data_IF_161823950009
#
_entry.id   IF_161823950009
#
_cell.length_a   1.000
_cell.length_b   1.000
_cell.length_c   1.000
_cell.angle_alpha   90.00
_cell.angle_beta   90.00
_cell.angle_gamma   90.00
#
_symmetry.space_group_name_H-M   'P 1'
#
loop_
_entity.id
_entity.type
_entity.pdbx_description
1 polymer ?
#
# COMPACT_ATOMS: atom_id res chain seq x y z
N UNK A 1 21.37 25.20 -14.63
CA UNK A 1 20.30 25.88 -15.37
C UNK A 1 19.34 25.23 -14.93
N UNK A 2 17.99 26.63 -15.06
CA UNK A 2 17.06 25.72 -14.03
C UNK A 2 15.92 24.62 -14.86
N UNK A 3 15.94 23.88 -14.87
CA UNK A 3 14.23 23.13 -15.90
C UNK A 3 13.01 23.55 -15.86
N UNK A 4 12.31 24.05 -17.17
CA UNK A 4 11.41 25.04 -17.47
C UNK A 4 10.35 23.78 -16.56
N UNK A 5 9.71 24.53 -16.10
CA UNK A 5 8.47 24.24 -14.86
C UNK A 5 7.24 23.11 -15.65
N UNK A 6 7.10 23.32 -17.07
CA UNK A 6 6.80 22.01 -17.76
C UNK A 6 7.50 20.68 -17.61
N UNK A 7 8.76 20.49 -17.76
CA UNK A 7 9.34 19.44 -17.85
C UNK A 7 9.50 18.45 -16.29
N UNK A 8 9.29 19.72 -15.44
CA UNK A 8 9.34 19.04 -14.03
C UNK A 8 8.39 19.01 -13.72
N UNK A 9 6.89 19.39 -14.24
CA UNK A 9 5.41 18.65 -14.22
C UNK A 9 5.31 17.68 -14.85
N UNK A 10 5.96 17.10 -16.12
CA UNK A 10 5.87 16.07 -16.90
C UNK A 10 6.47 14.91 -16.27
N UNK A 11 7.59 15.09 -15.35
CA UNK A 11 8.32 14.20 -14.74
C UNK A 11 7.89 13.67 -13.28
N UNK A 12 6.98 14.56 -12.94
CA UNK A 12 6.05 14.24 -11.75
C UNK A 12 4.73 13.47 -12.11
N UNK A 13 4.57 14.07 -13.60
CA UNK A 13 3.15 12.85 -13.84
C UNK A 13 3.09 11.79 -14.19
N UNK A 14 4.47 11.72 -15.13
CA UNK A 14 5.57 10.39 -15.53
C UNK A 14 4.96 9.01 -14.32
N UNK A 15 5.50 9.64 -13.28
CA UNK A 15 5.83 9.19 -11.74
C UNK A 15 4.67 8.66 -11.40
N UNK A 16 3.46 9.15 -11.29
CA UNK A 16 1.94 9.16 -10.70
C UNK A 16 1.59 8.19 -11.85
N UNK A 17 2.09 7.90 -12.93
CA UNK A 17 1.02 7.06 -13.77
C UNK A 17 2.05 5.45 -13.51
N UNK A 18 3.10 5.66 -13.58
CA UNK A 18 4.18 4.16 -13.65
C UNK A 18 3.38 3.36 -12.26
N UNK A 19 3.49 4.62 -11.34
CA UNK A 19 3.17 4.20 -9.78
C UNK A 19 2.13 3.33 -9.86
N UNK A 20 0.94 4.27 -9.89
CA UNK A 20 -0.45 3.08 -10.60
C UNK A 20 -0.16 2.10 -11.15
N UNK A 21 0.43 1.53 -12.49
CA UNK A 21 0.84 0.72 -13.59
C UNK A 21 1.41 -0.59 -13.00
N UNK A 22 2.06 0.01 -11.91
CA UNK A 22 3.02 -0.67 -11.26
C UNK A 22 2.00 -1.38 -9.85
N UNK A 23 1.24 -0.69 -9.36
CA UNK A 23 0.42 -1.01 -8.30
C UNK A 23 -0.69 -2.15 -9.12
N UNK A 24 -1.15 -1.63 -10.34
CA UNK A 24 -2.25 -2.67 -10.75
C UNK A 24 -1.05 -4.18 -11.15
N UNK A 25 -0.37 -3.90 -11.94
CA UNK A 25 0.94 -5.16 -12.29
C UNK A 25 0.40 -6.30 -11.05
N UNK A 26 1.14 -5.41 -9.99
CA UNK A 26 2.03 -6.07 -8.65
C UNK A 26 0.74 -6.76 -8.07
N UNK A 27 -0.72 -6.42 -8.13
CA UNK A 27 -1.81 -6.87 -7.69
C UNK A 27 -2.18 -8.41 -8.54
N UNK A 28 -2.11 -8.09 -9.40
CA UNK A 28 -2.41 -9.01 -10.73
C UNK A 28 -1.47 -10.11 -10.55
N UNK A 29 -0.17 -9.73 -11.05
CA UNK A 29 1.33 -10.61 -11.54
C UNK A 29 2.05 -10.71 -10.42
N UNK A 30 1.96 -9.95 -8.95
CA UNK A 30 2.60 -10.42 -8.10
C UNK A 30 3.16 -11.66 -7.27
N UNK A 31 4.41 -11.81 -7.78
CA UNK A 31 4.88 -12.99 -6.87
C UNK A 31 4.50 -13.59 -5.26
N UNK A 32 4.14 -15.07 -5.33
CA UNK A 32 3.98 -15.07 -3.47
C UNK A 32 5.25 -15.13 -2.80
N UNK A 33 5.58 -14.91 -1.92
CA UNK A 33 7.14 -14.74 -1.16
C UNK A 33 6.41 -16.11 -0.26
N UNK A 34 7.17 -17.14 -1.05
CA UNK A 34 7.46 -18.66 -0.83
C UNK A 34 8.65 -18.39 0.60
N UNK A 35 9.13 -17.44 1.33
CA UNK A 35 10.14 -17.78 2.20
C UNK A 35 9.95 -17.06 3.35
N UNK A 36 8.43 -16.30 3.37
CA UNK A 36 8.10 -15.52 4.51
C UNK A 36 6.59 -15.98 4.88
N UNK A 37 6.47 -15.99 5.98
CA UNK A 37 5.11 -15.89 6.36
C UNK A 37 4.30 -14.56 6.84
N UNK A 38 3.68 -14.35 6.28
CA UNK A 38 2.57 -13.35 6.17
C UNK A 38 1.15 -12.70 6.55
N UNK A 39 0.99 -13.64 7.26
CA UNK A 39 -0.54 -14.19 7.21
C UNK A 39 -1.09 -15.38 6.49
N UNK A 40 -2.18 -14.91 5.94
CA UNK A 40 -2.93 -16.15 5.54
C UNK A 40 -2.32 -16.03 3.57
N UNK A 41 -1.84 -17.21 2.95
CA UNK A 41 -1.06 -17.21 1.75
C UNK A 41 -2.59 -16.50 0.92
N UNK A 42 -3.93 -16.61 1.10
CA UNK A 42 -4.76 -15.96 0.32
C UNK A 42 -5.01 -14.48 0.25
N UNK A 43 -4.62 -13.64 1.14
CA UNK A 43 -4.40 -12.18 0.92
C UNK A 43 -2.81 -11.85 0.80
N UNK A 44 -1.93 -12.43 0.27
CA UNK A 44 -0.77 -12.42 0.56
C UNK A 44 -0.20 -11.06 -0.52
N UNK A 45 -1.32 -10.77 -1.42
CA UNK A 45 -0.71 -9.45 -2.59
C UNK A 45 -0.68 -8.24 -1.85
N UNK A 46 -1.42 -8.30 -0.58
CA UNK A 46 -2.08 -6.84 -0.03
C UNK A 46 -0.31 -6.28 0.16
N UNK A 47 0.70 -7.06 0.61
CA UNK A 47 2.10 -6.68 0.60
C UNK A 47 2.26 -5.63 -0.19
N UNK A 48 2.31 -5.60 -1.66
CA UNK A 48 2.42 -4.81 -2.40
C UNK A 48 1.61 -3.39 -3.04
N UNK A 49 0.74 -3.44 -1.35
CA UNK A 49 -0.18 -1.77 -1.77
C UNK A 49 -0.06 -1.70 0.08
N UNK A 50 -0.46 -2.21 1.07
CA UNK A 50 -0.10 -1.79 2.50
C UNK A 50 0.76 -1.58 2.77
N UNK A 51 1.91 -2.18 2.91
CA UNK A 51 3.21 -1.14 3.40
C UNK A 51 3.93 -0.58 2.70
N UNK A 52 3.64 -0.42 1.33
CA UNK A 52 4.08 0.94 0.36
C UNK A 52 3.58 1.97 0.94
N UNK A 53 1.90 1.64 1.18
CA UNK A 53 1.03 3.01 1.54
C UNK A 53 1.80 3.27 2.75
N UNK A 54 1.71 2.58 4.04
CA UNK A 54 2.12 2.89 5.29
C UNK A 54 3.58 3.54 5.58
N UNK A 55 4.91 2.72 4.62
CA UNK A 55 6.06 3.66 4.44
C UNK A 55 5.97 5.13 3.96
N UNK A 56 5.32 5.08 2.55
CA UNK A 56 4.89 6.33 2.25
C UNK A 56 4.11 7.91 3.27
N UNK A 57 3.36 7.03 4.17
CA UNK A 57 2.90 7.71 5.25
C UNK A 57 4.21 8.44 6.21
N UNK A 58 5.21 7.51 6.67
CA UNK A 58 5.97 7.43 7.72
C UNK A 58 7.22 8.90 6.97
N UNK A 59 7.11 8.70 5.13
CA UNK A 59 8.03 9.51 4.97
C UNK A 59 7.66 11.07 4.35
N UNK A 60 5.96 10.93 4.37
CA UNK A 60 5.42 12.18 4.12
C UNK A 60 5.44 13.11 5.49
N UNK A 61 4.74 12.70 6.54
CA UNK A 61 4.94 12.62 8.04
C UNK A 61 6.52 13.35 8.50
N UNK A 62 7.53 12.85 8.38
CA UNK A 62 8.60 12.62 8.01
C UNK A 62 9.20 13.96 7.54
N UNK A 63 8.72 14.26 6.31
CA UNK A 63 9.28 15.53 5.60
C UNK A 63 8.55 16.87 6.43
N UNK A 64 7.00 16.62 7.10
CA UNK A 64 6.23 17.65 7.58
C UNK A 64 6.97 17.92 9.60
N UNK A 65 7.58 16.79 9.56
CA UNK A 65 8.49 17.59 10.51
C UNK A 65 9.76 18.15 10.32
N UNK A 66 10.28 17.28 9.43
CA UNK A 66 11.57 17.83 8.97
C UNK A 66 11.54 19.46 8.28
N UNK A 67 10.36 20.17 7.88
CA UNK A 67 9.71 21.29 7.24
C UNK A 67 9.76 22.31 8.93
N UNK A 68 8.88 21.78 9.75
CA UNK A 68 8.63 22.37 11.15
C UNK A 68 10.09 22.61 11.79
N UNK A 69 11.07 21.62 11.62
CA UNK A 69 12.84 22.26 12.02
C UNK A 69 13.59 23.12 11.48
N UNK A 70 13.27 23.18 9.98
CA UNK A 70 13.71 23.98 9.17
C UNK A 70 13.17 25.24 9.31
N UNK A 71 11.78 25.80 9.57
CA UNK A 71 11.30 26.50 10.00
C UNK A 71 11.98 27.40 11.36
N UNK A 72 11.88 26.30 12.24
CA UNK A 72 12.57 27.10 13.65
C UNK A 72 13.64 27.32 13.34
N UNK A 73 14.46 26.60 12.66
CA UNK A 73 16.03 27.43 12.10
C UNK A 73 16.38 28.33 11.72
N UNK A 74 15.21 28.56 10.42
CA UNK A 74 15.79 29.51 9.56
C UNK A 74 14.41 30.55 9.55
N UNK A 75 13.63 30.80 10.32
CA UNK A 75 12.28 31.04 10.30
C UNK A 75 11.57 31.80 8.94
N UNK A 76 12.05 30.91 8.21
CA UNK A 76 11.34 31.06 6.90
C UNK A 76 9.64 30.61 6.39
N UNK A 77 8.72 31.28 6.53
CA UNK A 77 7.43 30.50 6.35
C UNK A 77 7.25 29.82 5.12
N UNK A 78 8.22 29.22 4.29
CA UNK A 78 8.35 28.18 3.35
C UNK A 78 8.21 27.20 3.82
N UNK A 79 9.06 27.28 4.32
CA UNK A 79 9.02 25.56 5.17
C UNK A 79 8.00 24.94 6.22
N UNK A 80 7.11 26.24 6.79
CA UNK A 80 5.85 25.98 7.53
C UNK A 80 4.67 26.02 6.55
N UNK A 81 4.62 26.64 5.24
CA UNK A 81 3.70 26.00 4.09
C UNK A 81 3.96 24.51 3.63
N UNK A 82 5.38 24.27 3.56
CA UNK A 82 5.42 22.91 3.05
C UNK A 82 5.35 21.68 4.13
N UNK A 83 5.06 21.85 5.50
CA UNK A 83 4.69 21.12 6.49
C UNK A 83 3.45 20.80 6.55
N UNK A 84 2.42 22.50 6.12
CA UNK A 84 0.98 21.83 6.25
C UNK A 84 0.72 21.28 5.05
N UNK A 85 1.47 21.54 3.30
CA UNK A 85 0.85 20.29 2.56
C UNK A 85 0.79 19.18 2.68
N UNK A 86 2.43 18.41 2.92
CA UNK A 86 2.88 16.87 3.77
C UNK A 86 1.95 16.77 5.40
N UNK A 87 1.49 17.58 6.30
CA UNK A 87 0.70 17.04 6.90
C UNK A 87 -1.03 16.41 6.50
N UNK A 88 -1.09 17.70 5.53
CA UNK A 88 -2.05 17.18 4.70
C UNK A 88 -2.24 16.19 3.90
N UNK A 89 -1.40 15.80 3.24
CA UNK A 89 -1.61 14.76 2.24
C UNK A 89 -1.18 13.68 2.79
N UNK A 90 -0.28 13.76 4.28
CA UNK A 90 0.06 12.73 5.15
C UNK A 90 -0.96 11.97 5.79
N UNK A 91 -2.11 12.64 6.52
CA UNK A 91 -2.96 12.46 6.90
C UNK A 91 -4.04 11.50 5.80
N UNK A 92 -4.30 11.85 4.53
CA UNK A 92 -5.17 11.19 3.48
C UNK A 92 -4.35 9.98 3.61
N UNK A 93 -2.63 9.50 3.63
CA UNK A 93 -2.19 8.80 3.33
C UNK A 93 -2.35 7.55 4.72
N UNK A 94 -2.30 8.47 5.92
CA UNK A 94 -2.58 7.93 7.04
C UNK A 94 -3.79 6.79 7.06
N UNK A 95 -4.68 7.42 6.64
CA UNK A 95 -6.15 6.98 7.16
C UNK A 95 -6.08 5.57 5.92
N UNK A 96 -5.51 5.66 4.70
CA UNK A 96 -5.43 5.02 4.17
C UNK A 96 -5.06 3.58 4.18
N UNK A 97 -3.49 4.25 5.07
CA UNK A 97 -3.21 2.88 5.77
C UNK A 97 -3.72 2.19 6.78
N UNK A 98 -4.14 2.79 7.48
CA UNK A 98 -5.34 2.12 8.31
C UNK A 98 -6.63 1.36 8.04
N UNK A 99 -7.09 1.98 6.83
CA UNK A 99 -8.00 0.87 6.18
C UNK A 99 -7.69 -0.30 5.32
N UNK A 100 -6.34 0.36 4.68
CA UNK A 100 -6.14 -1.03 4.12
C UNK A 100 -5.22 -2.24 5.01
N UNK A 101 -5.13 -1.63 6.03
CA UNK A 101 -4.31 -2.69 7.17
C UNK A 101 -5.51 -3.06 7.66
N UNK A 102 -6.73 -2.68 8.13
CA UNK A 102 -7.43 -3.45 8.28
C UNK A 102 -8.17 -4.27 7.76
N UNK A 103 -8.22 -4.24 6.33
CA UNK A 103 -8.85 -5.07 4.97
C UNK A 103 -7.47 -6.40 5.05
N UNK A 104 -6.36 -6.06 5.44
CA UNK A 104 -5.54 -7.23 5.06
C UNK A 104 -5.77 -7.67 6.60
N UNK A 105 -5.75 -7.21 7.62
CA UNK A 105 -5.89 -8.08 8.58
C UNK A 105 -6.65 -8.89 9.28
N UNK A 106 -7.61 -8.88 8.44
CA UNK A 106 -9.41 -9.32 8.52
C UNK A 106 -8.91 -10.89 8.10
N UNK A 107 -7.88 -11.48 7.13
CA UNK A 107 -7.84 -12.64 6.50
C UNK A 107 -6.79 -13.02 7.16
N UNK A 108 -5.49 -12.46 7.15
CA UNK A 108 -4.77 -12.64 7.59
C UNK A 108 -4.34 -13.28 9.62
N UNK A 109 -5.24 -12.71 10.01
CA UNK A 109 -5.27 -12.63 11.94
C UNK A 109 -6.14 -12.74 12.34
N UNK A 110 -7.63 -13.25 11.22
CA UNK A 110 -9.10 -13.45 11.44
C UNK A 110 -9.91 -11.90 12.12
N UNK A 111 -8.83 -10.92 12.93
CA UNK A 111 -10.07 -10.06 13.00
C UNK A 111 -9.26 -8.85 12.36
N UNK A 112 -10.58 -7.67 11.75
CA UNK A 112 -10.10 -6.09 10.94
C UNK A 112 -9.83 -5.67 12.53
N UNK A 113 -9.36 -5.49 13.45
CA UNK A 113 -8.75 -4.55 14.37
C UNK A 113 -8.51 -5.24 15.50
N UNK A 114 -6.92 -5.85 15.77
CA UNK A 114 -6.81 -6.33 16.92
C UNK A 114 -6.13 -5.98 18.29
N UNK A 115 -6.19 -4.95 18.42
CA UNK A 115 -5.54 -3.86 19.35
C UNK A 115 -3.91 -4.25 19.56
N UNK A 116 -3.27 -5.04 18.24
CA UNK A 116 -2.17 -5.30 17.98
C UNK A 116 -1.19 -3.50 18.53
N UNK A 117 0.12 -3.88 18.86
CA UNK A 117 1.30 -2.40 19.50
C UNK A 117 1.39 -1.70 18.02
N UNK A 118 2.02 -2.36 16.71
CA UNK A 118 1.90 -1.78 15.38
C UNK A 118 0.58 -1.32 14.47
N UNK A 119 -0.21 -1.48 14.68
CA UNK A 119 -1.75 -0.91 14.59
C UNK A 119 -2.26 0.34 15.73
N UNK A 120 -2.36 -0.32 17.06
CA UNK A 120 -2.46 1.01 17.64
C UNK A 120 -1.53 2.25 17.68
N UNK A 121 -0.22 2.29 17.55
CA UNK A 121 0.82 3.21 17.06
C UNK A 121 0.44 3.84 16.37
N UNK A 122 0.30 3.07 14.82
CA UNK A 122 -0.25 3.55 13.52
C UNK A 122 -1.33 4.55 13.97
N UNK A 123 -2.24 4.04 14.52
CA UNK A 123 -3.67 5.16 15.01
C UNK A 123 -3.58 6.17 15.85
N UNK A 124 -2.33 6.24 16.60
CA UNK A 124 -2.20 7.42 17.75
C UNK A 124 -0.87 8.27 16.77
N UNK A 125 -0.52 7.58 15.42
CA UNK A 125 0.71 8.94 14.56
C UNK A 125 -0.48 9.41 14.13
N UNK A 126 -1.56 8.85 13.39
CA UNK A 126 -2.38 9.28 12.11
C UNK A 126 -3.29 10.49 13.06
N UNK A 127 -3.55 10.02 14.14
CA UNK A 127 -4.39 11.10 15.16
C UNK A 127 -3.65 12.27 14.96
N UNK A 128 -2.07 12.18 15.94
CA UNK A 128 -1.10 13.22 16.25
C UNK A 128 -0.97 13.91 15.35
N UNK A 129 -0.97 13.40 13.55
CA UNK A 129 -0.83 14.69 13.07
C UNK A 129 -2.07 15.03 12.42
N UNK A 130 -3.05 14.53 12.70
CA UNK A 130 -4.45 15.18 12.56
C UNK A 130 -4.40 16.56 13.14
N UNK A 131 -4.33 16.10 14.62
CA UNK A 131 -4.35 17.16 15.69
C UNK A 131 -3.40 18.49 15.18
N UNK A 132 -2.74 18.56 14.01
CA UNK A 132 -2.26 19.65 13.79
C UNK A 132 -2.81 20.47 13.30
N UNK A 133 -3.90 20.26 12.09
CA UNK A 133 -5.18 21.27 11.66
C UNK A 133 -5.71 22.33 13.12
N UNK A 134 -6.55 21.17 13.90
CA UNK A 134 -7.37 22.32 15.29
C UNK A 134 -6.17 23.58 15.58
N UNK A 135 -4.72 22.47 16.03
CA UNK A 135 -4.09 23.42 16.74
C UNK A 135 -3.73 24.57 15.94
N UNK A 136 -3.33 24.38 14.76
CA UNK A 136 -2.68 25.81 13.99
C UNK A 136 -4.01 26.53 13.58
N UNK A 137 -5.66 26.06 13.60
CA UNK A 137 -6.36 26.67 13.29
C UNK A 137 -6.80 27.67 14.27
N UNK A 138 -6.47 27.34 15.24
CA UNK A 138 -6.76 28.18 16.75
C UNK A 138 -5.84 29.24 17.09
N UNK A 139 -4.56 29.49 16.17
CA UNK A 139 -3.84 30.82 16.97
C UNK A 139 -4.00 31.91 15.76
N UNK A 140 -4.45 33.01 16.04
CA UNK A 140 -4.60 33.73 14.90
C UNK A 140 -3.21 34.69 14.80
N UNK A 141 -2.48 34.85 15.74
CA UNK A 141 -1.37 35.48 15.14
C UNK A 141 -0.01 34.00 14.62
N UNK A 142 -0.20 34.94 13.26
CA UNK A 142 0.26 33.89 12.11
C UNK A 142 1.94 33.54 12.16
N UNK A 143 2.64 34.47 12.88
CA UNK A 143 4.07 33.79 13.57
C UNK A 143 4.07 32.95 14.82
N UNK A 144 3.56 33.26 15.63
CA UNK A 144 3.03 32.12 16.70
C UNK A 144 2.57 30.80 16.34
N UNK A 145 1.41 30.73 15.29
CA UNK A 145 1.10 29.88 14.56
C UNK A 145 2.34 29.11 14.16
N UNK A 146 2.93 29.71 13.17
CA UNK A 146 3.85 28.79 12.40
C UNK A 146 4.81 28.36 13.38
N UNK A 147 5.26 28.82 14.50
CA UNK A 147 6.08 28.47 15.10
C UNK A 147 5.44 27.63 16.34
N UNK A 148 4.67 27.42 16.66
CA UNK A 148 3.97 26.23 17.95
C UNK A 148 3.43 25.15 16.93
N UNK A 149 2.91 25.56 15.41
CA UNK A 149 2.77 24.11 14.52
C UNK A 149 4.17 23.50 14.90
N UNK A 150 5.08 24.21 14.17
CA UNK A 150 6.70 23.32 13.88
C UNK A 150 7.04 22.76 15.13
N UNK A 151 6.98 23.01 16.38
CA UNK A 151 7.30 22.82 17.86
C UNK A 151 6.48 21.63 17.75
N UNK A 152 4.83 21.50 17.18
CA UNK A 152 4.29 20.40 17.70
C UNK A 152 4.33 18.89 16.53
N UNK A 153 4.88 19.43 15.45
CA UNK A 153 5.45 19.00 14.28
C UNK A 153 6.44 17.76 15.15
N UNK A 154 7.78 18.37 15.51
CA UNK A 154 8.69 17.52 16.04
C UNK A 154 8.19 16.94 17.20
N UNK A 155 7.29 17.34 18.23
CA UNK A 155 6.59 16.29 18.98
C UNK A 155 5.99 15.06 18.46
N UNK A 156 5.48 15.26 17.05
CA UNK A 156 4.37 14.16 16.65
C UNK A 156 5.26 12.83 16.03
N UNK A 157 6.46 13.86 15.02
CA UNK A 157 7.37 12.65 15.01
C UNK A 157 7.78 11.67 15.79
N UNK A 158 7.59 11.65 17.49
CA UNK A 158 8.03 10.31 18.32
C UNK A 158 7.38 9.22 17.89
N UNK A 159 5.63 9.79 17.46
CA UNK A 159 4.74 8.87 17.29
C UNK A 159 5.36 8.02 16.07
N UNK A 160 5.92 8.39 14.97
CA UNK A 160 6.53 7.27 13.70
C UNK A 160 7.58 6.75 14.27
N UNK A 161 8.49 7.50 15.31
CA UNK A 161 9.39 6.28 16.06
C UNK A 161 8.88 5.12 16.67
N UNK A 162 7.75 5.25 17.92
CA UNK A 162 7.02 4.30 18.75
C UNK A 162 6.11 3.53 17.89
N UNK A 163 5.74 4.10 16.16
CA UNK A 163 5.74 2.73 15.39
C UNK A 163 6.63 2.12 14.80
N UNK A 164 7.42 2.72 14.66
CA UNK A 164 8.59 1.54 14.09
C UNK A 164 9.15 0.77 15.02
N UNK A 165 9.57 1.11 16.33
CA UNK A 165 9.76 0.27 17.54
C UNK A 165 9.01 -0.95 18.39
N UNK A 166 7.12 -0.06 18.16
CA UNK A 166 5.80 -1.24 18.29
C UNK A 166 6.58 -2.50 18.34
N UNK A 167 6.51 -3.00 17.11
CA UNK A 167 6.72 -4.08 16.85
C UNK A 167 8.48 -5.15 16.97
N UNK A 168 8.97 -4.04 17.85
CA UNK A 168 10.34 -5.03 18.44
C UNK A 168 10.24 -5.10 19.78
N UNK A 169 9.50 -4.46 20.67
CA UNK A 169 9.61 -3.95 22.33
C UNK A 169 8.75 -4.44 22.68
N UNK A 170 7.08 -5.06 22.08
CA UNK A 170 6.08 -5.28 22.33
C UNK A 170 5.68 -6.54 21.16
N UNK A 171 5.23 -8.31 21.89
CA UNK A 171 4.99 -8.74 20.73
C UNK A 171 4.06 -8.18 19.74
N UNK A 172 3.71 -8.77 18.75
CA UNK A 172 3.18 -7.86 17.41
C UNK A 172 3.20 -8.82 16.39
N UNK A 173 1.59 -8.94 16.00
CA UNK A 173 0.93 -9.91 14.59
C UNK A 173 2.03 -9.33 13.84
N UNK A 174 2.34 -8.19 13.19
CA UNK A 174 2.89 -7.85 12.05
C UNK A 174 5.12 -8.26 11.96
N UNK A 175 5.09 -8.64 11.30
CA UNK A 175 6.41 -8.61 10.98
C UNK A 175 7.48 -8.71 11.35
N UNK A 176 8.38 -8.82 11.64
CA UNK A 176 9.51 -8.54 12.57
C UNK A 176 10.60 -8.22 11.44
N UNK A 177 11.86 -7.24 12.14
CA UNK A 177 12.76 -7.02 11.21
C UNK A 177 13.76 -8.53 9.95
N UNK A 178 13.59 -9.44 11.04
CA UNK A 178 14.22 -10.78 10.84
C UNK A 178 13.12 -11.32 9.40
N UNK A 179 12.11 -11.43 9.19
CA UNK A 179 11.02 -11.38 8.61
C UNK A 179 11.28 -10.58 7.21
N UNK A 180 11.68 -9.64 7.60
CA UNK A 180 11.39 -8.52 6.36
C UNK A 180 13.26 -8.71 5.48
N UNK A 181 14.40 -9.03 5.96
CA UNK A 181 15.66 -9.81 5.78
C UNK A 181 15.46 -10.86 4.98
N UNK A 182 14.45 -11.58 5.32
CA UNK A 182 13.92 -13.48 4.45
C UNK A 182 13.39 -13.02 3.00
N UNK A 183 12.29 -11.81 3.41
CA UNK A 183 11.77 -11.74 2.27
C UNK A 183 12.67 -11.07 1.20
N UNK A 184 13.75 -10.35 1.37
CA UNK A 184 14.49 -9.66 0.66
C UNK A 184 15.54 -10.64 -0.23
N UNK A 185 15.26 -11.94 0.26
CA UNK A 185 16.25 -13.01 -0.17
C UNK A 185 14.86 -13.62 -1.41
N UNK A 186 14.03 -13.88 -1.20
CA UNK A 186 13.06 -13.97 -2.39
C UNK A 186 13.23 -12.43 -3.33
N UNK A 187 14.13 -12.85 -4.66
CA UNK A 187 14.46 -11.82 -5.77
C UNK A 187 13.40 -11.89 -6.11
N UNK A 188 12.21 -12.27 -6.94
CA UNK A 188 11.25 -11.74 -7.52
C UNK A 188 10.05 -10.87 -7.02
N UNK A 189 9.83 -11.40 -5.34
CA UNK A 189 9.08 -10.88 -4.94
C UNK A 189 9.66 -9.27 -4.11
N UNK A 190 10.91 -10.02 -3.96
CA UNK A 190 11.53 -8.41 -2.90
C UNK A 190 11.99 -7.76 -3.67
N UNK A 191 11.77 -7.75 -5.34
CA UNK A 191 11.91 -6.64 -6.23
C UNK A 191 10.55 -5.58 -6.65
N UNK A 192 9.90 -6.93 -6.80
CA UNK A 192 8.53 -5.99 -6.80
C UNK A 192 7.99 -5.32 -5.99
N UNK A 193 8.12 -6.04 -4.78
CA UNK A 193 8.43 -4.71 -3.07
C UNK A 193 8.90 -3.67 -3.34
N UNK A 194 9.98 -3.73 -3.66
CA UNK A 194 11.05 -2.57 -4.04
C UNK A 194 10.41 -1.56 -4.56
N UNK A 195 10.15 -1.89 -5.80
CA UNK A 195 9.58 -1.15 -6.53
C UNK A 195 8.66 -0.09 -6.44
N UNK A 196 7.54 -0.99 -5.76
CA UNK A 196 6.39 -0.75 -5.52
C UNK A 196 6.48 0.61 -4.23
N UNK A 197 7.48 0.26 -3.21
CA UNK A 197 7.76 1.42 -2.07
C UNK A 197 8.33 2.56 -2.82
N UNK A 198 9.33 2.21 -3.75
CA UNK A 198 10.18 3.67 -4.03
C UNK A 198 8.74 3.88 -4.93
N UNK A 199 8.33 3.68 -6.13
CA UNK A 199 6.84 4.30 -6.89
C UNK A 199 6.21 5.28 -5.79
N UNK A 200 6.10 4.26 -4.73
CA UNK A 200 4.81 5.10 -3.87
C UNK A 200 5.55 5.97 -2.84
N UNK A 201 6.61 5.91 -2.48
CA UNK A 201 7.46 7.31 -2.08
C UNK A 201 7.67 8.36 -3.27
N UNK A 202 7.71 7.82 -4.31
CA UNK A 202 8.63 9.12 -5.09
C UNK A 202 6.94 9.55 -5.82
N UNK A 203 5.87 9.27 -5.76
CA UNK A 203 4.09 9.66 -5.78
C UNK A 203 4.39 10.79 -5.10
N UNK A 204 4.37 9.77 -3.57
CA UNK A 204 3.87 10.82 -2.01
C UNK A 204 5.33 12.14 -2.63
N UNK A 205 6.24 12.22 -2.22
CA UNK A 205 6.89 13.33 -2.70
C UNK A 205 6.52 14.16 -4.17
N UNK A 206 6.44 13.53 -4.97
CA UNK A 206 5.76 14.42 -6.52
C UNK A 206 4.42 15.24 -6.20
N UNK A 207 3.84 14.89 -5.01
CA UNK A 207 2.71 15.30 -5.00
C UNK A 207 2.54 16.42 -3.95
N UNK A 208 4.13 16.56 -3.16
CA UNK A 208 4.49 17.51 -2.02
C UNK A 208 4.87 18.80 -2.87
N UNK A 209 5.68 18.38 -4.00
CA UNK A 209 6.74 19.19 -4.78
C UNK A 209 5.83 19.77 -5.68
N UNK A 210 4.59 19.17 -6.46
CA UNK A 210 3.64 20.10 -6.93
C UNK A 210 3.28 20.55 -6.18
N UNK A 211 2.47 20.50 -5.62
CA UNK A 211 1.57 21.83 -4.13
C UNK A 211 2.95 23.06 -4.15
N UNK A 212 3.82 22.18 -3.44
CA UNK A 212 4.91 23.56 -2.86
C UNK A 212 5.05 24.26 -4.28
N UNK A 213 5.75 24.09 -5.13
CA UNK A 213 6.38 24.81 -6.44
C UNK A 213 5.14 24.93 -7.44
N UNK A 214 3.48 24.98 -6.39
CA UNK A 214 2.65 25.62 -7.45
C UNK A 214 3.08 26.31 -8.94
N UNK A 215 3.10 24.55 -9.53
CA UNK A 215 3.64 24.87 -10.84
C UNK A 215 1.73 24.90 -11.20
N UNK A 216 1.55 25.34 -12.31
CA UNK A 216 -0.22 25.17 -12.87
C UNK A 216 0.28 23.89 -13.77
N UNK A 217 -0.48 22.88 -13.55
CA UNK A 217 -0.60 21.47 -14.11
C UNK A 217 -1.35 21.28 -15.41
N UNK A 218 -0.51 21.21 -16.64
CA UNK A 218 -1.39 20.71 -17.66
C UNK A 218 -2.78 20.06 -17.69
N UNK A 219 -3.72 20.26 -18.42
CA UNK A 219 -4.72 19.49 -18.28
C UNK A 219 -5.04 18.18 -18.90
N UNK A 220 -3.62 18.30 -20.26
CA UNK A 220 -3.37 17.05 -20.54
C UNK A 220 -2.33 15.65 -19.54
N UNK A 221 -1.72 16.46 -19.03
CA UNK A 221 -1.54 15.72 -17.59
C UNK A 221 -2.42 15.37 -16.72
N UNK A 222 -3.36 15.72 -16.52
CA UNK A 222 -4.35 15.76 -15.74
C UNK A 222 -4.85 14.94 -16.22
N UNK A 223 -5.62 14.92 -17.10
CA UNK A 223 -6.05 13.91 -17.98
C UNK A 223 -5.61 12.48 -18.06
N UNK A 224 -3.80 12.31 -17.89
CA UNK A 224 -3.30 11.24 -18.07
C UNK A 224 -3.58 10.26 -16.49
N UNK A 225 -3.13 11.58 -15.64
CA UNK A 225 -3.03 10.60 -14.51
C UNK A 225 -4.84 10.33 -14.17
N UNK A 226 -5.89 10.36 -14.41
CA UNK A 226 -7.45 10.35 -14.45
C UNK A 226 -7.75 9.22 -15.16
N UNK A 227 -7.59 9.28 -16.52
CA UNK A 227 -7.52 7.97 -17.17
C UNK A 227 -6.90 6.39 -16.33
N UNK A 228 -5.76 7.11 -15.91
CA UNK A 228 -4.71 5.70 -15.82
C UNK A 228 -5.22 4.96 -13.91
N UNK A 229 -5.75 6.39 -13.14
CA UNK A 229 -6.60 5.98 -11.91
C UNK A 229 -7.58 5.54 -12.65
N UNK A 230 -8.69 5.61 -13.57
CA UNK A 230 -9.96 5.14 -14.28
C UNK A 230 -9.65 3.85 -14.28
N UNK A 231 -8.37 3.23 -15.20
CA UNK A 231 -8.37 1.85 -15.61
C UNK A 231 -8.18 1.63 -14.35
N UNK A 232 -7.26 1.65 -13.06
CA UNK A 232 -6.61 1.10 -11.95
C UNK A 232 -7.79 0.85 -11.02
N UNK A 233 -8.95 1.56 -11.10
CA UNK A 233 -10.17 1.35 -10.51
C UNK A 233 -11.16 0.36 -11.01
N UNK A 234 -11.22 0.28 -12.46
CA UNK A 234 -11.68 -0.40 -13.52
C UNK A 234 -11.08 -1.53 -13.44
N UNK A 235 -9.52 -2.02 -12.82
CA UNK A 235 -8.80 -3.14 -12.67
C UNK A 235 -9.29 -3.47 -11.51
N UNK A 236 -9.60 -2.88 -9.94
CA UNK A 236 -9.88 -3.02 -8.97
C UNK A 236 -11.08 -4.44 -9.09
N UNK A 237 -12.55 -3.31 -9.46
CA UNK A 237 -13.78 -3.77 -10.01
C UNK A 237 -13.45 -5.64 -10.57
N UNK A 238 -13.09 -5.36 -11.85
CA UNK A 238 -12.75 -6.34 -13.04
C UNK A 238 -12.30 -7.95 -11.72
N UNK A 239 -11.08 -7.04 -10.99
CA UNK A 239 -10.58 -8.20 -9.98
C UNK A 239 -11.91 -8.43 -9.23
N UNK A 240 -12.50 -8.02 -8.35
CA UNK A 240 -13.49 -8.21 -7.65
C UNK A 240 -14.90 -9.02 -8.49
N UNK A 241 -15.10 -9.28 -9.44
CA UNK A 241 -15.86 -9.83 -10.61
C UNK A 241 -16.26 -11.37 -10.21
N UNK A 242 -14.79 -12.33 -9.89
CA UNK A 242 -14.91 -13.89 -9.87
C UNK A 242 -15.68 -14.15 -8.31
N UNK A 243 -15.08 -12.71 -7.08
CA UNK A 243 -15.98 -13.08 -5.79
C UNK A 243 -17.20 -13.31 -5.94
N UNK A 244 -18.05 -12.80 -6.96
CA UNK A 244 -19.42 -12.37 -7.16
C UNK A 244 -19.95 -14.23 -7.64
N UNK A 245 -19.39 -14.89 -8.19
CA UNK A 245 -19.52 -15.83 -9.57
C UNK A 245 -19.24 -17.13 -8.98
N UNK A 246 -19.97 -18.10 -8.92
CA UNK A 246 -19.79 -19.88 -9.13
C UNK A 246 -19.16 -20.51 -7.84
N UNK A 247 -19.46 -21.54 -7.90
CA UNK A 247 -18.68 -22.00 -6.91
C UNK A 247 -16.71 -21.73 -6.95
N UNK A 248 -16.43 -21.89 -5.60
CA UNK A 248 -14.53 -21.91 -5.24
C UNK A 248 -14.67 -22.79 -4.19
N UNK A 249 -13.38 -23.71 -4.19
CA UNK A 249 -12.83 -24.08 -3.60
C UNK A 249 -11.53 -23.50 -2.71
N UNK A 250 -11.19 -23.82 -1.61
CA UNK A 250 -10.28 -23.95 -0.74
C UNK A 250 -9.60 -24.82 -0.82
N UNK A 251 -7.78 -24.94 -1.34
CA UNK A 251 -7.09 -25.66 -1.30
C UNK A 251 -6.22 -25.88 0.08
N UNK A 252 -6.34 -26.96 0.39
CA UNK A 252 -5.49 -27.80 1.38
C UNK A 252 -4.44 -28.45 1.18
N UNK A 253 -4.50 -29.02 0.49
CA UNK A 253 -2.92 -29.61 -0.34
C UNK A 253 -2.97 -29.64 -1.66
N UNK A 254 -1.56 -29.74 -2.24
CA UNK A 254 -1.57 -30.04 -3.61
C UNK A 254 -0.34 -30.98 -4.15
N UNK A 255 -0.61 -31.78 -5.37
CA UNK A 255 0.52 -32.70 -5.65
C UNK A 255 1.00 -31.69 -7.06
N UNK A 256 2.34 -31.20 -6.52
CA UNK A 256 2.94 -30.48 -7.65
C UNK A 256 4.24 -31.13 -7.63
N UNK A 257 4.74 -31.44 -9.40
CA UNK A 257 5.35 -32.37 -9.77
C UNK A 257 6.96 -31.11 -9.72
N UNK A 258 8.11 -31.95 -10.02
CA UNK A 258 9.23 -31.30 -10.29
C UNK A 258 9.24 -30.32 -11.42
N UNK A 259 8.59 -30.50 -12.64
CA UNK A 259 8.09 -29.51 -13.74
C UNK A 259 6.96 -28.20 -13.14
N UNK A 260 7.30 -28.12 -11.57
CA UNK A 260 6.31 -27.29 -11.74
C UNK A 260 4.43 -27.49 -11.81
N UNK A 261 4.17 -28.11 -12.58
CA UNK A 261 2.85 -28.82 -12.83
C UNK A 261 1.89 -29.28 -11.85
N UNK A 262 0.55 -28.84 -11.29
CA UNK A 262 0.09 -29.35 -10.56
C UNK A 262 -1.05 -30.68 -11.46
N UNK A 263 -0.68 -31.93 -10.72
CA UNK A 263 -1.45 -33.13 -10.56
C UNK A 263 -2.92 -33.23 -10.25
N UNK A 264 -2.85 -32.65 -8.80
CA UNK A 264 -3.94 -33.22 -8.26
C UNK A 264 -4.23 -31.86 -7.14
N UNK A 265 -5.59 -31.31 -6.78
CA UNK A 265 -5.52 -30.26 -5.28
C UNK A 265 -6.20 -31.46 -4.42
N UNK A 266 -6.47 -31.19 -3.19
CA UNK A 266 -7.14 -31.52 -1.84
C UNK A 266 -7.78 -30.32 -1.76
N UNK A 267 -8.95 -30.35 -1.51
CA UNK A 267 -10.10 -29.03 -1.12
C UNK A 267 -10.89 -29.11 -0.40
N UNK A 268 -11.84 -28.54 0.59
CA UNK A 268 -12.68 -28.36 1.07
C UNK A 268 -13.62 -28.01 1.01
N UNK A 269 -14.90 -28.66 0.74
CA UNK A 269 -16.41 -28.76 0.09
C UNK A 269 -17.53 -27.84 1.57
N UNK A 270 -18.30 -27.51 1.02
CA UNK A 270 -19.23 -26.91 1.84
C UNK A 270 -19.77 -27.76 2.89
N UNK A 271 -19.29 -29.16 3.23
CA UNK A 271 -19.81 -30.02 4.30
C UNK A 271 -18.47 -30.13 5.11
N UNK A 272 -17.33 -29.60 5.04
CA UNK A 272 -16.31 -29.66 5.83
C UNK A 272 -15.36 -30.88 5.37
N UNK A 273 -15.97 -32.07 4.40
CA UNK A 273 -15.68 -32.79 3.59
C UNK A 273 -14.48 -32.71 2.99
N UNK A 274 -13.55 -32.93 2.80
CA UNK A 274 -11.75 -33.02 2.11
C UNK A 274 -11.94 -34.04 0.89
N UNK A 275 -12.15 -33.20 -0.27
CA UNK A 275 -12.34 -33.88 -2.05
C UNK A 275 -10.77 -33.78 -2.60
N UNK A 276 -10.54 -34.92 -2.74
CA UNK A 276 -9.19 -34.68 -3.86
C UNK A 276 -9.52 -34.82 -5.55
N UNK A 277 -9.49 -34.07 -6.35
CA UNK A 277 -9.23 -33.67 -7.74
C UNK A 277 -8.53 -33.54 -8.17
N UNK A 278 -8.20 -34.72 -8.98
CA UNK A 278 -7.36 -35.38 -9.99
C UNK A 278 -7.24 -34.83 -11.39
N UNK A 279 -6.26 -34.22 -11.80
CA UNK A 279 -6.24 -33.36 -13.00
C UNK A 279 -5.97 -34.40 -14.46
N UNK A 280 -6.40 -34.90 -15.54
CA UNK A 280 -6.07 -35.71 -16.34
C UNK A 280 -5.09 -35.45 -17.08
N UNK A 281 -4.46 -34.31 -17.29
CA UNK A 281 -3.71 -33.50 -17.61
C UNK A 281 -2.99 -32.29 -16.55
N UNK A 282 -2.09 -32.40 -16.52
CA UNK A 282 -1.32 -31.30 -15.20
C UNK A 282 -1.27 -29.88 -15.57
N UNK A 283 -2.02 -29.26 -14.84
CA UNK A 283 -2.14 -27.90 -15.22
C UNK A 283 -0.96 -26.69 -14.47
N UNK A 284 -0.91 -25.82 -15.20
CA UNK A 284 0.28 -24.90 -14.18
C UNK A 284 -0.12 -24.57 -13.09
N UNK A 285 0.58 -23.88 -12.39
CA UNK A 285 0.69 -23.26 -11.07
C UNK A 285 -0.06 -21.61 -11.51
N UNK A 286 -1.37 -21.56 -10.76
CA UNK A 286 -1.03 -19.94 -10.95
C UNK A 286 -0.69 -19.03 -10.08
N UNK A 287 -0.15 -19.56 -8.72
CA UNK A 287 0.90 -19.03 -8.17
C UNK A 287 2.21 -19.50 -8.59
N UNK A 288 3.28 -18.17 -8.31
CA UNK A 288 4.27 -18.36 -8.45
C UNK A 288 5.46 -18.29 -7.66
N UNK A 289 6.32 -18.67 -6.90
CA UNK A 289 6.93 -20.19 -7.81
C UNK A 289 5.55 -21.40 -7.20
N UNK A 290 5.66 -21.95 -8.21
CA UNK A 290 5.09 -23.25 -7.73
C UNK A 290 5.11 -23.62 -6.36
N UNK A 291 6.46 -24.13 -5.64
CA UNK A 291 6.75 -24.58 -4.54
C UNK A 291 7.38 -23.76 -4.07
N UNK A 292 7.31 -23.56 -2.74
CA UNK A 292 8.57 -23.10 -1.85
C UNK A 292 9.57 -24.11 -1.64
N UNK A 293 10.65 -23.34 -1.14
CA UNK A 293 12.19 -24.05 -0.97
C UNK A 293 12.46 -24.94 0.05
N UNK A 294 11.30 -25.15 0.72
CA UNK A 294 11.12 -26.64 1.22
C UNK A 294 10.02 -27.37 0.76
N UNK A 295 9.66 -27.24 -0.57
CA UNK A 295 8.73 -28.71 -1.12
C UNK A 295 7.69 -28.35 -1.33
N UNK A 296 7.15 -27.43 -0.62
CA UNK A 296 5.72 -27.47 -0.08
C UNK A 296 4.61 -26.61 -0.92
N UNK A 297 4.10 -26.97 -1.73
CA UNK A 297 2.81 -26.15 -2.24
C UNK A 297 2.46 -24.86 -2.08
N UNK A 298 2.77 -23.76 -2.54
CA UNK A 298 2.54 -22.63 -2.73
C UNK A 298 0.78 -22.47 -2.72
N UNK A 299 0.04 -23.35 -3.85
CA UNK A 299 -1.44 -22.95 -3.75
C UNK A 299 -1.88 -23.08 -2.96
N UNK A 300 -1.54 -23.76 -1.51
CA UNK A 300 -2.07 -24.17 -0.55
C UNK A 300 -2.26 -23.22 0.10
N UNK A 301 -3.88 -22.96 0.53
CA UNK A 301 -4.57 -22.09 1.41
C UNK A 301 -5.43 -21.01 0.50
N UNK A 302 -4.97 -21.26 -0.58
CA UNK A 302 -5.34 -20.24 -1.58
C UNK A 302 -6.88 -20.52 -2.01
N UNK A 303 -7.64 -19.82 -2.47
CA UNK A 303 -9.09 -19.87 -3.24
C UNK A 303 -8.79 -20.02 -4.91
N UNK A 304 -9.63 -21.64 -5.32
CA UNK A 304 -9.41 -21.63 -6.68
C UNK A 304 -10.89 -21.77 -7.13
N UNK A 305 -10.79 -21.87 -8.42
CA UNK A 305 -11.82 -22.09 -9.47
C UNK A 305 -11.46 -22.85 -10.58
N UNK A 306 -12.29 -23.85 -10.77
CA UNK A 306 -12.02 -24.76 -11.81
C UNK A 306 -12.90 -24.22 -13.25
N UNK A 307 -11.93 -23.68 -14.19
CA UNK A 307 -12.78 -23.32 -15.24
C UNK A 307 -13.41 -24.54 -16.05
N UNK A 308 -13.92 -24.14 -17.20
CA UNK A 308 -14.72 -24.79 -17.97
C UNK A 308 -13.51 -25.57 -18.73
N UNK A 309 -12.41 -25.40 -19.21
CA UNK A 309 -11.57 -25.87 -19.77
C UNK A 309 -10.73 -26.91 -18.78
N UNK A 310 -10.54 -26.79 -17.52
CA UNK A 310 -9.72 -27.56 -16.82
C UNK A 310 -8.62 -26.93 -15.96
N UNK A 311 -8.37 -25.32 -16.50
CA UNK A 311 -8.13 -24.87 -15.89
C UNK A 311 -7.82 -24.19 -14.69
N UNK A 312 -6.83 -23.90 -14.05
CA UNK A 312 -6.99 -23.14 -12.06
C UNK A 312 -6.85 -21.75 -12.41
N UNK A 313 -7.90 -21.51 -11.57
CA UNK A 313 -7.55 -20.55 -11.59
C UNK A 313 -7.38 -19.34 -9.72
N UNK A 314 -6.91 -19.04 -9.59
CA UNK A 314 -6.47 -18.21 -7.99
C UNK A 314 -7.39 -17.22 -8.28
N UNK A 315 -8.70 -17.28 -7.30
CA UNK A 315 -9.30 -16.24 -6.60
C UNK A 315 -8.67 -15.00 -5.68
N UNK A 316 -8.86 -13.83 -5.87
CA UNK A 316 -8.19 -12.70 -4.87
C UNK A 316 -8.74 -12.87 -3.69
N UNK A 317 -8.28 -12.37 -2.57
CA UNK A 317 -9.13 -11.60 -1.23
C UNK A 317 -9.55 -10.34 -1.35
N UNK A 318 -11.01 -10.57 -1.17
CA UNK A 318 -11.16 -9.17 -1.37
C UNK A 318 -11.07 -8.19 -0.82
N UNK A 319 -9.96 -8.38 -0.08
CA UNK A 319 -9.22 -6.79 0.50
C UNK A 319 -8.33 -6.51 -0.58
N UNK A 320 -7.69 -7.26 -1.29
CA UNK A 320 -6.94 -7.27 -2.32
C UNK A 320 -7.22 -5.67 -3.47
N UNK A 321 -8.15 -6.06 -4.16
CA UNK A 321 -9.18 -5.19 -4.73
C UNK A 321 -9.71 -4.03 -4.24
N UNK A 322 -10.14 -4.15 -3.00
CA UNK A 322 -10.36 -2.74 -2.13
C UNK A 322 -8.94 -1.98 -2.00
N UNK A 323 -7.94 -2.54 -1.37
CA UNK A 323 -6.75 -2.17 -1.39
C UNK A 323 -6.10 -0.96 -2.63
N UNK A 324 -6.22 -1.93 -3.68
CA UNK A 324 -5.86 -1.32 -4.83
C UNK A 324 -6.88 0.01 -5.23
N UNK A 325 -8.13 0.02 -4.93
CA UNK A 325 -9.01 0.93 -4.81
C UNK A 325 -8.71 2.45 -4.26
N UNK A 326 -8.80 2.05 -2.11
CA UNK A 326 -8.57 2.74 -1.53
C UNK A 326 -7.18 3.63 -2.05
N UNK A 327 -5.95 2.72 -2.22
CA UNK A 327 -4.73 3.68 -3.05
C UNK A 327 -4.88 4.47 -4.12
N UNK A 328 -5.53 4.06 -4.95
CA UNK A 328 -6.26 4.96 -6.30
C UNK A 328 -6.72 6.34 -5.81
N UNK A 329 -7.87 5.92 -4.64
CA UNK A 329 -8.62 7.39 -3.98
C UNK A 329 -7.38 7.83 -3.41
N UNK A 330 -6.86 7.71 -2.59
CA UNK A 330 -5.97 8.62 -2.14
C UNK A 330 -4.99 9.51 -2.63
N UNK A 331 -4.38 9.06 -3.91
CA UNK A 331 -3.45 9.45 -4.94
C UNK A 331 -4.53 10.40 -5.58
N UNK A 332 -5.98 10.14 -5.83
CA UNK A 332 -6.68 11.06 -6.73
C UNK A 332 -6.97 12.36 -5.71
N UNK A 333 -7.12 11.87 -4.60
CA UNK A 333 -7.30 13.16 -3.19
C UNK A 333 -5.92 14.02 -3.26
N UNK A 334 -5.04 13.52 -3.04
CA UNK A 334 -3.48 14.15 -3.01
C UNK A 334 -3.34 14.56 -4.28
N UNK A 335 -3.96 14.35 -5.44
CA UNK A 335 -3.55 15.65 -6.78
C UNK A 335 -4.53 16.73 -6.66
N UNK A 336 -6.00 16.17 -6.13
CA UNK A 336 -6.77 17.49 -5.79
C UNK A 336 -6.32 18.21 -4.63
N UNK A 337 -5.76 18.14 -3.81
CA UNK A 337 -4.94 18.61 -3.01
C UNK A 337 -3.70 19.77 -3.33
N UNK A 338 -3.14 18.85 -4.23
CA UNK A 338 -2.18 20.20 -5.17
C UNK A 338 -2.96 21.46 -5.35
N UNK A 339 -3.85 20.54 -6.28
CA UNK A 339 -4.39 21.45 -6.78
C UNK A 339 -5.04 22.82 -6.07
N UNK A 340 -5.98 22.46 -5.54
CA UNK A 340 -6.48 23.53 -4.20
C UNK A 340 -6.14 24.18 -3.51
N UNK A 341 -4.81 23.72 -3.05
CA UNK A 341 -4.31 24.15 -2.01
C UNK A 341 -2.79 24.68 -2.66
N UNK A 342 -2.59 24.77 -3.37
CA UNK A 342 -1.82 25.43 -4.85
C UNK A 342 -2.15 27.07 -4.81
N UNK A 343 -3.67 27.01 -5.25
CA UNK A 343 -4.05 28.30 -5.07
C UNK A 343 -4.63 29.14 -4.36
N UNK A 344 -4.52 28.78 -2.74
CA UNK A 344 -4.95 29.37 -2.20
C UNK A 344 -3.39 30.01 -1.17
N UNK A 345 -3.46 31.24 -1.02
CA UNK A 345 -1.84 32.50 -0.20
C UNK A 345 -1.90 33.00 -1.25
#
# INVERSE_FOLDING_TARGET
MAMPGRLITLLLAVVIVADLATAVYAVFEGPFPAVVPLGSPLAYKNIYIHPPTAITTYIIFGVASLAGALYLWRRDRRFSRLAFYAVALGVVYGFTTLATGIAWASESWGEPWSWDPKQTAVLLMVLAYLGYFPLRSSIGDPERRDLVSSVYLLASLSMILLSILANRLIESLHPTGEAIRDFSADFQAGWTFSIRVVMAIATGLSLIALAYTRVNIPRILLLGVGVTAGLALAASALMALPLLEGEYYRVVNADVGDDGLIYSITVVTSGSSEETIVFPTPVESPIKPAKTADDRPTITGHLVRIGEDGGLQVLPHWSTPLNLALYTLALLVGVALTITLGRRE
#
